data_IF_903486652539
#
_entry.id   IF_903486652539
#
_cell.length_a   1.000
_cell.length_b   1.000
_cell.length_c   1.000
_cell.angle_alpha   90.00
_cell.angle_beta   90.00
_cell.angle_gamma   90.00
#
_symmetry.space_group_name_H-M   'P 1'
#
loop_
_entity.id
_entity.type
_entity.pdbx_description
1 polymer ?
#
# COMPACT_ATOMS: atom_id res chain seq x y z
N UNK A 1 -16.58 -4.72 7.98
CA UNK A 1 -15.90 -4.03 7.90
C UNK A 1 -15.33 -4.03 9.21
N UNK A 2 -13.96 -4.88 9.10
CA UNK A 2 -13.15 -5.12 10.62
C UNK A 2 -12.33 -3.92 11.17
N UNK A 3 -12.81 -2.75 11.40
CA UNK A 3 -11.92 -1.84 12.22
C UNK A 3 -11.08 -2.88 13.67
N UNK A 4 -9.61 -3.66 13.10
CA UNK A 4 -8.98 -3.56 14.06
C UNK A 4 -8.16 -3.06 14.74
N UNK A 5 -8.41 -2.62 15.91
CA UNK A 5 -7.78 -1.57 16.49
C UNK A 5 -6.02 -1.75 17.10
N UNK A 6 -5.70 -2.48 16.49
CA UNK A 6 -3.86 -3.23 16.93
C UNK A 6 -3.14 -3.43 15.80
N UNK A 7 -3.76 -2.75 14.42
CA UNK A 7 -2.66 -2.14 13.52
C UNK A 7 -1.76 -1.26 13.32
N UNK A 8 -0.80 -0.98 13.61
CA UNK A 8 0.57 -0.04 13.78
C UNK A 8 0.18 0.70 12.67
N UNK A 9 0.54 2.18 11.97
CA UNK A 9 0.68 2.16 10.73
C UNK A 9 1.16 1.76 9.71
N UNK A 10 0.88 1.31 8.17
CA UNK A 10 1.27 1.02 7.69
C UNK A 10 2.59 1.85 7.34
N UNK A 11 3.68 0.95 6.71
CA UNK A 11 4.64 0.93 6.23
C UNK A 11 5.06 2.29 5.06
N UNK A 12 5.84 2.68 4.80
CA UNK A 12 5.84 2.96 3.32
C UNK A 12 5.46 2.07 2.24
N UNK A 13 6.36 1.28 2.58
CA UNK A 13 6.14 -0.06 1.18
C UNK A 13 5.00 -0.32 1.18
N UNK A 14 4.45 -0.89 2.57
CA UNK A 14 2.46 -0.98 1.94
C UNK A 14 2.07 -0.25 1.36
N UNK A 15 1.93 1.30 1.87
CA UNK A 15 1.48 1.92 1.72
C UNK A 15 1.65 2.97 0.05
N UNK A 16 2.88 2.46 -0.38
CA UNK A 16 2.91 2.31 -1.79
C UNK A 16 2.11 1.49 -2.40
N UNK A 17 2.95 0.37 -2.14
CA UNK A 17 1.86 -0.82 -2.72
C UNK A 17 0.26 -0.73 -2.88
N UNK A 18 -0.63 0.08 -2.01
CA UNK A 18 -1.71 0.23 -1.52
C UNK A 18 -2.48 0.91 -2.53
N UNK A 19 -1.29 2.27 -2.76
CA UNK A 19 -1.27 3.17 -3.87
C UNK A 19 -1.37 2.60 -5.13
N UNK A 20 -0.48 1.77 -5.34
CA UNK A 20 -0.59 1.36 -7.09
C UNK A 20 -1.63 0.37 -7.25
N UNK A 21 -2.20 -0.41 -6.42
CA UNK A 21 -3.04 -1.33 -6.76
C UNK A 21 -4.32 -0.79 -6.79
N UNK A 22 -4.61 0.71 -6.34
CA UNK A 22 -5.93 1.28 -6.81
C UNK A 22 -5.82 1.69 -7.95
N UNK A 23 -4.74 2.24 -8.48
CA UNK A 23 -4.48 2.68 -10.09
C UNK A 23 -5.28 1.87 -11.29
N UNK A 24 -5.93 2.20 -12.42
CA UNK A 24 -6.29 1.31 -13.00
C UNK A 24 -5.42 0.96 -14.21
N UNK A 25 -5.76 -0.41 -14.30
CA UNK A 25 -4.56 -1.03 -15.26
C UNK A 25 -2.98 -1.35 -14.77
N UNK A 26 -2.74 -1.08 -13.12
CA UNK A 26 -1.86 -1.57 -12.58
C UNK A 26 -1.90 -2.61 -11.84
N UNK A 27 -0.94 -3.37 -11.97
CA UNK A 27 -0.18 -4.78 -11.26
C UNK A 27 1.10 -4.64 -10.75
N UNK A 28 1.46 -4.09 -9.42
CA UNK A 28 2.35 -4.07 -8.72
C UNK A 28 3.47 -5.78 -8.66
N UNK A 29 4.19 -5.66 -9.00
CA UNK A 29 5.08 -6.81 -8.90
C UNK A 29 6.62 -6.32 -7.96
N UNK A 30 5.97 -6.07 -6.88
CA UNK A 30 7.13 -6.40 -5.47
C UNK A 30 7.54 -7.32 -5.33
N UNK A 31 9.33 -6.65 -5.14
CA UNK A 31 10.12 -7.69 -4.71
C UNK A 31 10.08 -8.24 -3.22
N UNK A 32 10.95 -9.53 -2.82
CA UNK A 32 10.45 -9.65 -1.53
C UNK A 32 12.00 -10.30 -1.59
N UNK A 33 12.71 -10.50 -0.68
CA UNK A 33 14.15 -11.34 -0.33
C UNK A 33 13.55 -12.17 0.97
N UNK A 34 12.77 -11.98 1.20
CA UNK A 34 12.15 -13.06 2.94
C UNK A 34 11.01 -13.21 2.83
N UNK A 35 10.45 -13.62 4.01
CA UNK A 35 9.15 -14.25 4.06
C UNK A 35 8.10 -12.89 4.54
N UNK A 36 8.80 -12.35 5.34
CA UNK A 36 8.35 -11.42 6.38
C UNK A 36 7.88 -10.10 5.06
N UNK A 37 8.99 -9.86 4.44
CA UNK A 37 8.66 -8.86 2.91
C UNK A 37 7.54 -8.88 2.25
N UNK A 38 7.43 -10.97 1.86
CA UNK A 38 6.21 -10.77 1.27
C UNK A 38 5.06 -11.01 2.03
N UNK A 39 5.08 -10.93 3.34
CA UNK A 39 3.78 -11.01 4.26
C UNK A 39 3.35 -9.59 4.36
N UNK A 40 4.29 -8.47 4.55
CA UNK A 40 4.28 -7.48 4.83
C UNK A 40 3.69 -6.81 3.34
N UNK A 41 3.92 -7.65 2.12
CA UNK A 41 3.35 -6.63 0.44
C UNK A 41 1.76 -7.10 0.28
N UNK A 42 1.90 -8.55 0.84
CA UNK A 42 0.65 -9.19 1.03
C UNK A 42 -0.56 -8.01 1.29
N UNK A 43 0.21 -7.58 3.15
CA UNK A 43 -1.12 -6.78 4.09
C UNK A 43 -1.28 -5.21 3.47
N UNK A 44 -0.60 -5.15 2.07
CA UNK A 44 -0.98 -3.85 1.61
C UNK A 44 -2.71 -4.08 1.08
N UNK A 45 -3.11 -5.01 0.97
CA UNK A 45 -4.20 -5.24 0.73
C UNK A 45 -5.19 -5.06 1.53
N UNK A 46 -4.87 -5.15 2.65
CA UNK A 46 -6.16 -5.43 3.63
C UNK A 46 -6.42 -4.24 4.27
N UNK A 47 -5.88 -3.19 3.47
CA UNK A 47 -6.58 -1.56 4.17
C UNK A 47 -6.72 -0.55 2.81
N UNK A 48 -7.12 0.62 3.26
CA UNK A 48 -7.37 1.66 2.12
C UNK A 48 -6.69 2.77 2.54
N UNK A 49 -5.94 3.32 2.15
CA UNK A 49 -5.34 4.94 2.31
C UNK A 49 -6.45 5.64 2.02
N UNK A 50 -6.15 6.56 2.30
CA UNK A 50 -7.15 8.03 2.42
C UNK A 50 -7.07 8.94 1.47
N UNK A 51 -8.66 9.24 0.74
CA UNK A 51 -8.14 9.72 -0.93
C UNK A 51 -6.99 10.38 -0.94
N UNK A 52 -6.93 11.92 0.12
CA UNK A 52 -6.18 12.82 0.70
C UNK A 52 -4.86 12.58 0.33
N UNK A 53 -4.57 11.03 0.74
CA UNK A 53 -3.10 10.13 1.19
C UNK A 53 -2.59 9.88 -0.15
N UNK A 54 -3.67 9.18 -0.64
CA UNK A 54 -3.55 8.70 -2.72
C UNK A 54 -3.33 10.11 -3.54
N UNK A 55 -3.96 11.06 -3.04
CA UNK A 55 -3.85 12.66 -3.66
C UNK A 55 -2.46 13.07 -3.87
N UNK A 56 -1.97 12.71 -2.59
CA UNK A 56 -0.21 13.47 -2.16
C UNK A 56 0.60 12.99 -3.03
N UNK A 57 0.59 11.18 -3.14
CA UNK A 57 1.23 10.77 -4.07
C UNK A 57 1.46 10.70 -5.31
N UNK A 58 -0.09 11.13 -5.96
CA UNK A 58 -0.25 11.19 -7.67
C UNK A 58 0.77 12.45 -7.39
N UNK A 59 0.62 14.11 -6.84
CA UNK A 59 1.30 14.90 -6.99
C UNK A 59 2.87 14.18 -7.04
N UNK A 60 3.16 13.63 -6.08
CA UNK A 60 4.99 13.12 -6.06
C UNK A 60 5.55 12.04 -6.98
N UNK A 61 4.74 11.61 -7.83
CA UNK A 61 5.23 10.49 -8.84
C UNK A 61 4.53 10.72 -10.04
N UNK A 62 4.07 11.99 -9.94
CA UNK A 62 4.24 13.21 -11.65
C UNK A 62 5.33 13.65 -11.79
N UNK A 63 5.90 13.91 -13.17
CA UNK A 63 7.10 14.93 -13.32
C UNK A 63 6.88 16.79 -13.29
#
# INVERSE_FOLDING_TARGET
MTTSADEGFPSPAQAALNWLVRQEDVLPIPGAQNAQQAQGNARSIDFEISEQEAEQRDIATWP
#
